data_IF_093133957352
#
_entry.id   IF_093133957352
#
_cell.length_a   1.000
_cell.length_b   1.000
_cell.length_c   1.000
_cell.angle_alpha   90.00
_cell.angle_beta   90.00
_cell.angle_gamma   90.00
#
_symmetry.space_group_name_H-M   'P 1'
#
loop_
_entity.id
_entity.type
_entity.pdbx_description
1 polymer ?
#
# COMPACT_ATOMS: atom_id res chain seq x y z
N UNK A 1 -14.56 -8.94 10.41
CA UNK A 1 -13.34 -9.29 9.64
C UNK A 1 -12.66 -8.51 9.51
N UNK A 2 -11.35 -8.30 10.16
CA UNK A 2 -10.34 -7.40 10.62
C UNK A 2 -8.69 -7.77 10.25
N UNK A 3 -7.93 -6.97 9.77
CA UNK A 3 -6.11 -6.95 9.52
C UNK A 3 -5.61 -6.75 11.16
N UNK A 4 -5.09 -7.12 11.64
CA UNK A 4 -4.53 -6.65 12.83
C UNK A 4 -2.85 -7.15 13.32
N UNK A 5 -2.31 -5.83 13.86
CA UNK A 5 -0.84 -5.97 14.26
C UNK A 5 -1.19 -5.87 15.85
N UNK A 6 -0.74 -6.84 16.54
CA UNK A 6 -0.47 -7.12 18.00
C UNK A 6 0.53 -7.09 18.69
N UNK A 7 0.69 -6.22 19.27
CA UNK A 7 2.09 -6.10 20.86
C UNK A 7 2.73 -6.32 19.90
N UNK A 8 3.15 -5.31 18.68
CA UNK A 8 4.34 -5.39 17.78
C UNK A 8 6.02 -4.29 18.82
N UNK A 9 6.62 -5.37 18.61
CA UNK A 9 8.38 -4.84 18.13
C UNK A 9 8.82 -5.24 17.55
N UNK A 10 9.87 -3.84 16.85
CA UNK A 10 10.40 -3.64 15.86
C UNK A 10 11.82 -2.88 15.67
N UNK A 11 12.94 -3.75 15.35
CA UNK A 11 14.08 -2.61 15.20
C UNK A 11 14.95 -3.56 14.71
N UNK A 12 15.86 -2.69 13.53
CA UNK A 12 16.58 -3.04 11.99
C UNK A 12 17.47 -3.92 12.53
N UNK A 13 18.20 -4.71 12.17
CA UNK A 13 19.28 -5.41 12.34
C UNK A 13 20.56 -4.31 12.69
N UNK A 14 21.22 -4.91 13.57
CA UNK A 14 22.07 -3.51 14.25
C UNK A 14 22.01 -2.57 14.87
N UNK A 15 20.80 -2.35 15.60
CA UNK A 15 20.16 -1.34 16.44
C UNK A 15 19.97 -1.39 17.50
N UNK A 16 20.42 -0.74 18.56
CA UNK A 16 20.10 -1.35 20.18
C UNK A 16 18.65 -0.76 20.32
N UNK A 17 17.59 -0.08 19.63
CA UNK A 17 16.42 0.41 20.00
C UNK A 17 15.51 0.00 19.57
N UNK A 18 14.91 -0.14 19.63
CA UNK A 18 13.36 -0.12 18.91
C UNK A 18 12.69 0.64 18.54
N UNK A 19 12.61 0.63 17.46
CA UNK A 19 11.93 1.37 16.37
C UNK A 19 10.46 1.42 16.53
N UNK A 20 9.71 0.56 16.79
CA UNK A 20 8.62 0.06 17.51
C UNK A 20 8.53 -0.62 18.59
N UNK A 21 7.72 -0.10 19.29
CA UNK A 21 7.47 -0.57 20.78
C UNK A 21 6.56 -0.66 21.30
N UNK A 22 5.83 -2.14 21.56
CA UNK A 22 4.08 -2.23 21.86
C UNK A 22 3.17 -1.74 21.38
N UNK A 23 3.12 -1.56 19.89
CA UNK A 23 2.28 -0.93 18.75
C UNK A 23 1.15 -2.38 18.26
N UNK A 24 -0.08 -1.65 18.65
CA UNK A 24 -1.24 -2.36 18.27
C UNK A 24 -2.12 -1.41 16.87
N UNK A 25 -2.77 -2.31 16.15
CA UNK A 25 -3.30 -1.74 15.15
C UNK A 25 -4.39 -2.43 14.73
N UNK A 26 -5.56 -2.48 14.72
CA UNK A 26 -6.84 -2.88 13.80
C UNK A 26 -7.41 -2.51 12.58
N UNK A 27 -7.43 -2.68 11.60
CA UNK A 27 -8.19 -1.98 10.37
C UNK A 27 -9.28 -3.31 9.98
N UNK A 28 -10.77 -2.90 10.13
CA UNK A 28 -11.32 -3.47 9.36
C UNK A 28 -11.97 -3.31 7.73
N UNK A 29 -13.19 -4.73 7.49
CA UNK A 29 -13.00 -4.34 6.18
C UNK A 29 -14.17 -3.51 5.85
N UNK A 30 -14.02 -2.34 4.81
CA UNK A 30 -14.37 -1.17 4.03
C UNK A 30 -13.75 0.11 4.53
N UNK A 31 -12.96 -0.38 6.12
CA UNK A 31 -12.89 0.94 7.15
C UNK A 31 -11.46 1.49 6.23
N UNK A 32 -11.26 2.72 6.38
CA UNK A 32 -10.28 3.79 5.72
C UNK A 32 -9.55 4.53 6.84
N UNK A 33 -8.02 3.74 7.50
CA UNK A 33 -7.43 3.94 8.72
C UNK A 33 -6.71 4.79 8.42
N UNK A 34 -5.73 6.18 8.56
CA UNK A 34 -4.83 6.93 8.42
C UNK A 34 -4.04 6.54 9.59
N UNK A 35 -2.68 6.33 9.09
CA UNK A 35 -1.70 6.18 10.15
C UNK A 35 -0.72 7.78 9.89
N UNK A 36 -0.93 8.28 10.83
CA UNK A 36 -0.39 9.73 10.35
C UNK A 36 0.31 10.06 11.79
N UNK A 37 2.30 10.21 11.22
CA UNK A 37 3.10 11.49 12.02
C UNK A 37 4.06 11.34 11.28
N UNK A 38 5.25 12.18 12.25
CA UNK A 38 6.42 12.36 11.63
C UNK A 38 7.32 11.61 10.50
N UNK A 39 8.09 11.78 9.56
CA UNK A 39 8.85 11.18 9.53
C UNK A 39 9.98 10.04 10.24
N UNK A 40 10.19 8.94 9.85
CA UNK A 40 11.39 8.11 11.12
C UNK A 40 10.97 7.40 12.15
N UNK A 41 9.16 8.05 12.79
CA UNK A 41 8.79 6.79 13.60
C UNK A 41 8.09 6.01 13.38
N UNK A 42 8.90 4.89 12.15
CA UNK A 42 8.20 3.74 11.58
C UNK A 42 7.10 3.18 11.04
N UNK A 43 6.26 4.15 10.38
CA UNK A 43 5.38 4.23 9.86
C UNK A 43 5.33 3.35 8.41
N UNK A 44 6.03 3.62 7.97
CA UNK A 44 6.46 2.60 6.32
C UNK A 44 6.78 1.31 7.23
N UNK A 45 7.92 0.94 7.61
CA UNK A 45 8.40 -0.34 8.71
C UNK A 45 6.48 -0.96 9.11
N UNK A 46 5.71 -0.34 9.25
CA UNK A 46 4.39 -0.61 10.15
C UNK A 46 3.71 -1.32 9.13
N UNK A 47 3.67 -0.62 7.92
CA UNK A 47 3.10 -0.71 6.49
C UNK A 47 3.60 -2.16 5.92
N UNK A 48 4.91 -2.03 5.75
CA UNK A 48 5.94 -3.28 5.66
C UNK A 48 5.88 -4.58 6.60
N UNK A 49 5.44 -4.44 8.14
CA UNK A 49 4.85 -5.80 9.27
C UNK A 49 3.45 -6.40 8.63
N UNK A 50 2.86 -5.40 8.12
CA UNK A 50 1.49 -5.49 8.23
C UNK A 50 0.98 -6.38 6.70
N UNK A 51 1.97 -5.76 5.86
CA UNK A 51 1.99 -6.81 4.18
C UNK A 51 3.06 -8.13 4.64
N UNK A 52 3.56 -8.31 5.39
CA UNK A 52 4.00 -9.72 5.61
C UNK A 52 5.45 -9.86 5.14
N UNK A 53 5.69 -8.26 4.47
CA UNK A 53 7.33 -8.53 3.72
C UNK A 53 8.55 -8.64 4.93
N UNK A 54 8.13 -7.91 6.24
CA UNK A 54 9.18 -8.21 7.36
C UNK A 54 8.37 -8.60 8.52
N UNK A 55 9.27 -9.38 9.14
CA UNK A 55 8.78 -10.04 10.81
C UNK A 55 9.08 -9.33 11.61
N UNK A 56 8.07 -9.20 12.35
CA UNK A 56 8.19 -8.46 13.68
C UNK A 56 8.80 -9.38 15.02
N UNK A 57 9.84 -8.47 15.57
CA UNK A 57 10.49 -9.33 16.52
C UNK A 57 9.58 -9.88 17.58
N UNK A 58 8.70 -9.27 18.19
CA UNK A 58 7.84 -9.82 18.94
C UNK A 58 6.08 -9.17 18.36
N UNK A 59 5.12 -9.83 19.04
CA UNK A 59 4.02 -9.65 18.28
C UNK A 59 3.01 -10.36 16.89
N UNK A 60 2.54 -10.07 16.36
CA UNK A 60 1.90 -11.19 15.38
C UNK A 60 0.89 -9.86 14.89
N UNK A 61 1.36 -10.40 13.11
CA UNK A 61 -0.19 -10.04 12.14
C UNK A 61 -1.41 -11.27 11.80
N UNK A 62 -2.55 -10.78 11.85
CA UNK A 62 -3.84 -11.58 11.98
C UNK A 62 -4.37 -10.83 10.74
N UNK A 63 -5.02 -11.93 10.15
CA UNK A 63 -5.95 -11.54 9.00
C UNK A 63 -7.05 -12.39 9.62
N UNK A 64 -8.25 -11.94 10.07
CA UNK A 64 -9.65 -12.77 10.15
C UNK A 64 -9.19 -13.58 11.58
N UNK A 65 -7.94 -13.29 12.57
CA UNK A 65 -7.69 -13.95 13.51
C UNK A 65 -6.65 -15.35 12.90
N UNK A 66 -6.07 -15.51 12.17
CA UNK A 66 -5.05 -16.20 11.26
C UNK A 66 -3.77 -15.60 11.19
N UNK A 67 -3.01 -16.49 11.15
CA UNK A 67 -1.57 -15.88 10.29
C UNK A 67 -1.61 -15.89 9.07
N UNK A 68 -0.84 -14.73 8.32
CA UNK A 68 -0.98 -14.17 6.82
C UNK A 68 -0.03 -15.39 6.32
N UNK A 69 -0.75 -15.83 5.18
CA UNK A 69 -0.33 -16.79 4.71
C UNK A 69 1.27 -16.50 3.58
N UNK A 70 2.14 -17.66 3.79
CA UNK A 70 3.59 -17.62 3.83
C UNK A 70 3.46 -17.91 2.27
N UNK A 71 2.97 -18.73 2.05
CA UNK A 71 3.49 -19.33 0.53
C UNK A 71 2.77 -19.29 -0.83
N UNK A 72 1.89 -18.39 -0.89
CA UNK A 72 0.48 -18.11 -1.88
C UNK A 72 0.26 -16.27 -1.97
N UNK A 73 -0.35 -15.78 -2.98
CA UNK A 73 -0.78 -14.60 -3.06
C UNK A 73 -1.19 -14.31 -1.37
N UNK A 74 -0.49 -13.19 -1.36
CA UNK A 74 -0.51 -12.56 0.13
C UNK A 74 -2.46 -11.38 0.05
N UNK A 75 -3.19 -11.43 0.44
CA UNK A 75 -4.02 -10.56 0.49
C UNK A 75 -4.31 -9.66 1.26
N UNK A 76 -2.81 -9.32 1.63
CA UNK A 76 -2.90 -7.48 2.26
C UNK A 76 -1.63 -7.16 1.13
N UNK A 77 -2.01 -6.21 0.07
CA UNK A 77 -1.16 -5.86 -0.89
C UNK A 77 -0.46 -4.15 -0.34
N UNK A 78 0.75 -4.01 -0.34
CA UNK A 78 1.40 -2.51 0.01
C UNK A 78 1.68 -2.01 -1.84
N UNK A 79 1.07 -0.74 -1.52
CA UNK A 79 1.88 0.45 -2.60
C UNK A 79 2.91 1.24 -2.07
N UNK A 80 3.60 0.78 -2.55
CA UNK A 80 4.91 1.85 -1.86
C UNK A 80 5.30 2.95 -2.50
N UNK A 81 5.70 3.90 -1.38
CA UNK A 81 5.85 4.80 -2.04
C UNK A 81 7.01 5.96 -3.03
N UNK A 82 7.86 4.48 -3.17
CA UNK A 82 9.16 4.64 -4.18
C UNK A 82 8.38 3.25 -5.48
N UNK A 83 7.69 3.49 -6.40
CA UNK A 83 7.00 2.85 -7.26
C UNK A 83 8.26 1.84 -7.76
N UNK A 84 9.36 1.66 -8.11
CA UNK A 84 10.43 1.12 -8.90
C UNK A 84 11.18 0.09 -7.82
N UNK A 85 10.43 0.17 -6.73
CA UNK A 85 10.55 -0.93 -5.63
C UNK A 85 9.16 -2.13 -6.09
N UNK A 86 8.20 -1.91 -6.46
CA UNK A 86 7.37 -2.66 -6.92
C UNK A 86 7.26 -3.33 -8.64
N UNK A 87 7.91 -2.73 -9.28
CA UNK A 87 8.11 -3.85 -10.65
C UNK A 87 9.22 -4.27 -10.70
N UNK A 88 9.45 -4.85 -12.13
CA UNK A 88 10.65 -5.94 -12.10
C UNK A 88 11.19 -4.87 -13.24
N UNK A 89 12.53 -4.22 -13.38
CA UNK A 89 13.09 -3.46 -13.70
C UNK A 89 13.31 -4.05 -15.44
N UNK A 90 13.49 -5.51 -15.29
CA UNK A 90 13.79 -5.70 -17.18
C UNK A 90 12.07 -6.60 -17.91
N UNK A 91 11.10 -5.63 -17.37
CA UNK A 91 9.79 -6.06 -17.88
C UNK A 91 9.45 -4.92 -18.34
N UNK A 92 8.82 -5.08 -19.75
CA UNK A 92 7.74 -3.54 -20.56
C UNK A 92 6.32 -4.39 -19.34
N UNK A 93 6.39 -2.81 -19.23
CA UNK A 93 5.15 -2.38 -18.26
C UNK A 93 4.21 -3.34 -18.43
N UNK A 94 3.59 -3.65 -19.51
CA UNK A 94 2.91 -4.80 -20.34
C UNK A 94 2.89 -6.31 -19.84
N UNK A 95 3.85 -6.48 -19.67
CA UNK A 95 3.97 -7.62 -18.09
C UNK A 95 3.85 -7.55 -16.98
N UNK A 96 4.38 -6.36 -16.84
CA UNK A 96 3.87 -5.78 -15.64
C UNK A 96 2.36 -6.20 -14.81
N UNK A 97 1.59 -5.79 -15.84
CA UNK A 97 0.39 -5.88 -15.52
C UNK A 97 -0.31 -7.10 -15.73
N UNK A 98 0.61 -7.80 -16.82
CA UNK A 98 -0.34 -9.13 -16.86
C UNK A 98 0.33 -10.53 -15.60
N UNK A 99 1.16 -9.99 -14.55
CA UNK A 99 1.75 -10.41 -13.59
C UNK A 99 0.33 -10.90 -12.50
N UNK A 100 -0.48 -10.25 -12.58
CA UNK A 100 -1.90 -10.18 -11.73
C UNK A 100 -3.22 -10.68 -12.59
N UNK A 101 -2.73 -11.25 -13.74
CA UNK A 101 -3.77 -11.70 -14.50
C UNK A 101 -4.35 -10.81 -16.13
N UNK A 102 -5.58 -10.80 -16.50
CA UNK A 102 -6.03 -10.35 -17.74
C UNK A 102 -5.83 -8.85 -16.93
N UNK A 103 -5.02 -8.03 -18.29
CA UNK A 103 -5.39 -6.79 -17.91
C UNK A 103 -6.81 -6.16 -18.16
N UNK A 104 -7.04 -5.25 -17.18
CA UNK A 104 -8.21 -4.74 -17.23
C UNK A 104 -8.28 -3.41 -17.81
N UNK A 105 -8.41 -3.28 -18.54
CA UNK A 105 -8.82 -2.12 -19.57
C UNK A 105 -9.13 -0.93 -19.49
N UNK A 106 -10.35 -0.98 -17.96
CA UNK A 106 -11.71 -0.63 -17.45
C UNK A 106 -10.49 0.87 -16.33
N UNK A 107 -9.60 0.28 -15.55
CA UNK A 107 -9.47 0.17 -14.72
C UNK A 107 -7.51 0.82 -14.98
N UNK A 108 -7.10 0.51 -16.28
CA UNK A 108 -5.72 1.17 -16.94
C UNK A 108 -6.66 3.13 -17.22
N UNK A 109 -7.74 2.98 -17.90
CA UNK A 109 -8.47 4.27 -18.25
C UNK A 109 -8.24 5.02 -16.97
N UNK A 110 -8.87 4.33 -15.85
CA UNK A 110 -9.36 5.28 -14.41
C UNK A 110 -8.11 5.83 -14.24
N UNK A 111 -7.02 4.90 -13.71
CA UNK A 111 -6.14 5.00 -13.59
C UNK A 111 -5.01 6.29 -13.95
N UNK A 112 -5.81 6.12 -15.74
CA UNK A 112 -4.92 7.12 -16.61
C UNK A 112 -3.37 6.55 -16.99
N UNK A 113 -3.46 4.90 -17.26
CA UNK A 113 -2.36 4.54 -18.11
C UNK A 113 -2.30 3.91 -19.12
N UNK A 114 -2.21 4.72 -20.38
CA UNK A 114 -2.14 4.88 -21.67
C UNK A 114 -1.59 3.98 -22.41
N UNK A 115 -2.02 3.27 -23.41
CA UNK A 115 -1.35 2.17 -24.33
C UNK A 115 -0.18 2.42 -24.31
N UNK A 116 0.37 3.26 -24.88
CA UNK A 116 1.77 3.59 -25.44
C UNK A 116 3.08 3.36 -24.14
N UNK A 117 2.28 3.24 -22.76
CA UNK A 117 3.11 3.05 -21.85
C UNK A 117 3.67 1.35 -21.30
N UNK A 118 2.42 0.93 -22.25
CA UNK A 118 2.94 -0.84 -21.75
C UNK A 118 4.03 -1.23 -22.91
N UNK A 119 4.51 -0.93 -23.54
CA UNK A 119 5.55 -1.39 -24.63
C UNK A 119 7.05 -0.56 -23.86
N UNK A 120 6.47 0.74 -22.94
CA UNK A 120 7.94 0.72 -22.24
C UNK A 120 8.73 0.28 -20.65
N UNK A 121 9.68 0.25 -20.64
CA UNK A 121 10.27 -0.07 -19.25
C UNK A 121 10.48 1.19 -18.64
N UNK A 122 10.23 0.23 -17.27
CA UNK A 122 10.45 0.89 -16.05
C UNK A 122 11.23 2.26 -15.98
N UNK A 123 12.24 2.40 -16.79
CA UNK A 123 13.00 3.57 -16.63
C UNK A 123 12.62 4.64 -17.71
N UNK A 124 11.56 4.15 -18.62
CA UNK A 124 10.94 5.32 -19.77
C UNK A 124 10.13 6.06 -19.03
N UNK A 125 9.83 5.52 -17.78
CA UNK A 125 8.50 6.24 -17.16
C UNK A 125 8.83 7.38 -16.37
N UNK A 126 8.00 8.51 -15.99
CA UNK A 126 8.24 9.40 -14.87
C UNK A 126 7.79 8.45 -13.32
N UNK A 127 8.26 8.92 -12.18
CA UNK A 127 7.54 8.04 -11.08
C UNK A 127 6.03 8.41 -11.25
N UNK A 128 5.16 9.48 -11.62
CA UNK A 128 3.60 9.43 -11.59
C UNK A 128 3.07 8.42 -12.35
N UNK A 129 3.57 8.10 -13.80
CA UNK A 129 3.51 6.74 -14.35
C UNK A 129 3.50 5.85 -13.74
N UNK A 130 4.86 5.13 -13.32
CA UNK A 130 4.93 4.58 -12.66
C UNK A 130 4.71 4.17 -11.46
N UNK A 131 3.79 4.98 -10.43
CA UNK A 131 2.76 5.10 -9.20
C UNK A 131 1.68 3.95 -10.09
N UNK A 132 1.20 4.63 -10.76
CA UNK A 132 -0.52 3.94 -11.77
C UNK A 132 -0.02 2.70 -11.93
N UNK A 133 0.76 2.26 -12.24
CA UNK A 133 1.40 0.43 -12.72
C UNK A 133 1.14 0.25 -11.08
N UNK A 134 1.79 0.61 -10.52
CA UNK A 134 2.27 -0.10 -8.81
C UNK A 134 0.77 0.03 -8.11
N UNK A 135 -0.28 1.32 -8.30
CA UNK A 135 -1.62 1.23 -7.57
C UNK A 135 -2.41 -0.10 -8.49
N UNK A 136 -1.82 -0.26 -9.63
CA UNK A 136 -2.94 -1.17 -10.55
C UNK A 136 -2.56 -2.67 -9.80
N UNK A 137 -1.76 -2.84 -9.73
CA UNK A 137 -0.95 -4.01 -9.53
C UNK A 137 -1.64 -4.38 -7.62
N UNK A 138 -1.62 -3.46 -7.38
CA UNK A 138 -2.21 -3.76 -5.79
C UNK A 138 -3.56 -3.84 -5.35
N UNK A 139 -4.50 -2.91 -6.45
CA UNK A 139 -5.61 -3.21 -6.72
C UNK A 139 -6.18 -4.52 -7.65
N UNK A 140 -5.28 -5.47 -8.02
CA UNK A 140 -5.48 -6.71 -8.77
C UNK A 140 -5.77 -7.65 -7.59
N UNK A 141 -6.23 -9.05 -8.22
CA UNK A 141 -6.02 -10.01 -7.29
C UNK A 141 -7.20 -10.36 -6.64
N UNK A 142 -6.81 -10.96 -5.80
CA UNK A 142 -7.62 -11.63 -4.37
C UNK A 142 -7.32 -10.46 -2.89
N UNK A 143 -7.28 -8.91 -3.03
CA UNK A 143 -6.62 -7.93 -2.32
C UNK A 143 -7.95 -7.61 -1.54
N UNK A 144 -7.59 -7.92 0.01
CA UNK A 144 -8.74 -7.89 0.99
C UNK A 144 -8.33 -6.88 1.71
N UNK A 145 -7.20 -6.16 1.93
CA UNK A 145 -6.70 -4.93 2.47
C UNK A 145 -5.61 -4.44 1.69
N UNK A 146 -5.32 -2.98 1.58
CA UNK A 146 -4.58 -2.24 1.00
C UNK A 146 -4.18 -1.22 1.55
N UNK A 147 -2.56 -1.33 1.43
CA UNK A 147 -1.65 -0.26 2.41
C UNK A 147 -0.93 0.82 1.55
N UNK A 148 -1.86 1.98 1.44
CA UNK A 148 -1.05 3.49 1.02
C UNK A 148 0.04 3.81 1.31
N UNK A 149 1.22 3.42 1.20
CA UNK A 149 2.44 4.29 2.02
C UNK A 149 3.14 5.72 1.47
N UNK A 150 3.08 6.51 1.70
CA UNK A 150 3.01 7.66 1.14
C UNK A 150 3.04 7.98 -0.17
N UNK A 151 2.16 7.14 -0.89
CA UNK A 151 1.74 7.15 -2.66
C UNK A 151 1.76 7.99 -3.16
N UNK A 152 1.49 9.46 -2.51
CA UNK A 152 1.25 10.59 -3.72
C UNK A 152 2.62 11.47 -3.63
N UNK A 153 3.35 11.62 -2.50
CA UNK A 153 4.49 12.51 -2.25
C UNK A 153 4.97 13.20 -3.39
N UNK A 154 5.41 12.62 -4.51
CA UNK A 154 5.79 12.89 -5.66
C UNK A 154 5.19 13.59 -6.72
N UNK A 155 3.61 13.34 -6.39
CA UNK A 155 2.65 13.71 -7.40
C UNK A 155 2.00 14.72 -7.66
N UNK A 156 1.82 15.49 -8.54
CA UNK A 156 0.71 17.01 -8.61
C UNK A 156 -0.49 16.22 -8.09
N UNK A 157 -1.49 17.54 -7.19
CA UNK A 157 -2.22 18.12 -6.84
C UNK A 157 -3.73 16.99 -7.99
N UNK A 158 -3.70 17.03 -9.06
CA UNK A 158 -4.98 16.53 -9.73
C UNK A 158 -4.19 15.25 -9.94
N UNK A 159 -3.25 14.97 -10.26
CA UNK A 159 -3.00 13.00 -10.47
C UNK A 159 -2.84 12.62 -8.57
N UNK A 160 -2.89 13.50 -7.32
CA UNK A 160 -2.26 12.54 -6.49
C UNK A 160 -4.32 12.24 -6.26
N UNK A 161 -5.08 13.14 -6.46
CA UNK A 161 -6.47 13.12 -6.23
C UNK A 161 -7.41 12.23 -7.25
N UNK A 162 -6.75 11.76 -8.34
CA UNK A 162 -7.28 10.68 -9.42
C UNK A 162 -6.83 9.60 -8.60
N UNK A 163 -5.61 9.47 -8.59
CA UNK A 163 -4.98 7.77 -7.56
C UNK A 163 -5.86 7.98 -6.26
N UNK A 164 -6.41 8.38 -5.67
CA UNK A 164 -6.81 8.22 -4.07
C UNK A 164 -8.22 8.25 -4.48
N UNK A 165 -8.82 9.00 -5.57
CA UNK A 165 -10.29 8.96 -5.88
C UNK A 165 -10.64 7.05 -6.81
N UNK A 166 -9.75 6.38 -7.03
CA UNK A 166 -9.89 5.52 -7.93
C UNK A 166 -9.64 4.18 -6.68
N UNK A 167 -8.65 4.59 -5.97
CA UNK A 167 -8.25 3.72 -4.78
C UNK A 167 -9.80 3.70 -4.00
N UNK A 168 -9.93 4.58 -3.51
CA UNK A 168 -11.15 4.88 -2.50
C UNK A 168 -12.17 4.28 -3.41
N UNK A 169 -13.17 4.28 -4.26
CA UNK A 169 -14.22 3.39 -4.88
C UNK A 169 -13.42 2.38 -4.85
N UNK A 170 -12.57 1.61 -6.00
CA UNK A 170 -12.30 0.37 -5.60
C UNK A 170 -12.76 -0.14 -4.75
N UNK A 171 -11.72 0.02 -3.18
CA UNK A 171 -12.35 -0.53 -2.16
C UNK A 171 -13.42 -0.30 -1.62
N UNK A 172 -14.04 1.06 -1.92
CA UNK A 172 -15.61 0.49 -1.20
C UNK A 172 -16.46 -0.48 -2.03
N UNK A 173 -16.10 -0.39 -3.46
CA UNK A 173 -17.19 -1.58 -4.45
C UNK A 173 -16.76 -3.01 -3.68
N UNK A 174 -15.37 -3.27 -3.22
CA UNK A 174 -15.09 -4.48 -2.84
C UNK A 174 -15.03 -4.71 -1.37
N UNK A 175 -15.27 -3.88 -0.47
CA UNK A 175 -15.32 -3.71 0.54
C UNK A 175 -13.79 -4.40 1.47
N UNK A 176 -12.86 -3.80 0.62
CA UNK A 176 -11.39 -3.44 1.17
C UNK A 176 -11.14 -2.72 1.89
N UNK A 177 -10.26 -2.89 3.48
CA UNK A 177 -10.03 -2.24 4.54
C UNK A 177 -8.47 -1.72 3.90
N UNK A 178 -8.17 0.03 4.27
CA UNK A 178 -7.24 0.59 3.25
C UNK A 178 -6.70 1.33 4.72
N UNK A 179 -5.22 0.96 4.92
CA UNK A 179 -4.76 1.73 5.55
C UNK A 179 -3.82 2.78 4.77
N UNK A 180 -3.75 4.69 5.08
CA UNK A 180 -3.19 5.38 4.59
C UNK A 180 -1.90 5.89 5.44
N UNK A 181 -1.04 5.75 5.04
CA UNK A 181 0.11 5.86 5.94
C UNK A 181 0.32 7.51 5.33
N UNK A 182 0.58 8.36 5.65
CA UNK A 182 0.62 9.76 5.26
C UNK A 182 1.03 10.92 6.54
N UNK A 183 1.92 12.19 5.94
CA UNK A 183 1.86 12.92 7.05
C UNK A 183 1.51 14.53 6.68
N UNK A 184 0.38 14.01 5.73
CA UNK A 184 -0.17 15.36 4.98
C UNK A 184 -1.43 15.21 5.35
N UNK A 185 -1.86 15.72 6.45
CA UNK A 185 -3.38 16.17 7.74
C UNK A 185 -3.86 16.17 6.90
N UNK A 186 -4.13 17.17 5.47
CA UNK A 186 -5.41 17.59 4.74
C UNK A 186 -6.01 15.81 4.20
N UNK A 187 -4.79 15.42 3.85
CA UNK A 187 -5.28 14.21 2.62
C UNK A 187 -5.63 12.92 4.02
N UNK A 188 -5.62 13.33 5.10
CA UNK A 188 -5.78 12.40 5.97
C UNK A 188 -7.08 12.61 6.51
N UNK A 189 -7.56 13.76 6.61
CA UNK A 189 -8.93 14.54 6.50
C UNK A 189 -10.19 14.42 6.05
N UNK A 190 -9.69 13.75 4.60
CA UNK A 190 -10.25 13.92 3.46
C UNK A 190 -10.76 12.55 3.06
N UNK A 191 -9.88 11.77 3.33
CA UNK A 191 -9.95 9.99 2.73
C UNK A 191 -9.98 9.17 4.06
N UNK A 192 -9.24 9.75 5.35
CA UNK A 192 -9.89 8.48 6.24
C UNK A 192 -11.05 8.58 7.36
N UNK A 193 -11.62 7.93 7.42
CA UNK A 193 -12.67 7.29 8.67
C UNK A 193 -12.37 7.47 9.90
N UNK A 194 -11.22 7.10 10.49
CA UNK A 194 -10.46 6.60 11.50
C UNK A 194 -8.82 7.32 11.66
N UNK A 195 -8.23 8.07 12.24
CA UNK A 195 -7.08 8.40 12.18
C UNK A 195 -6.35 7.47 13.76
N UNK A 196 -4.79 7.21 13.31
CA UNK A 196 -4.34 6.47 14.45
C UNK A 196 -2.71 7.66 14.24
N UNK A 197 -2.82 8.61 15.38
CA UNK A 197 -1.15 9.51 15.37
C UNK A 197 -0.21 8.40 16.30
N UNK A 198 0.81 8.48 15.36
CA UNK A 198 2.14 8.38 16.03
C UNK A 198 3.32 9.55 16.58
N UNK A 199 3.68 9.28 17.40
CA UNK A 199 4.75 10.64 18.22
C UNK A 199 5.79 10.18 19.41
#
# INVERSE_FOLDING_TARGET
MSLELRNCFFRYKGNSDYLIKDFSLSIEKGEVVGLIGPSGYGKSTIGKILAGQIKSEKGQVLLDGKKLPEKCYCPVQLIYQHPELAVNPKWKMQRTLEEVGEIDRGLCRELGIKDIFLDRWPQELSGGELQRFNVYRALRGETRYLIADEISTMLDVITQAQIWNVILDYARERNIGLLAITHNKSLADAVCTRKIIVA
#
